data_IF_633512985477
#
_entry.id   IF_633512985477
#
_cell.length_a   1.000
_cell.length_b   1.000
_cell.length_c   1.000
_cell.angle_alpha   90.00
_cell.angle_beta   90.00
_cell.angle_gamma   90.00
#
_symmetry.space_group_name_H-M   'P 1'
#
loop_
_entity.id
_entity.type
_entity.pdbx_description
1 polymer ?
#
# COMPACT_ATOMS: atom_id res chain seq x y z
N UNK A 1 -21.53 -21.08 -6.95
CA UNK A 1 -20.43 -20.66 -5.49
C UNK A 1 -20.28 -19.13 -5.41
N UNK A 2 -19.77 -18.42 -6.25
CA UNK A 2 -19.99 -17.00 -5.97
C UNK A 2 -21.43 -15.86 -6.14
N UNK A 3 -22.30 -16.72 -7.06
CA UNK A 3 -23.33 -15.82 -7.06
C UNK A 3 -24.43 -16.19 -5.82
N UNK A 4 -24.39 -17.70 -5.81
CA UNK A 4 -24.74 -17.87 -4.37
C UNK A 4 -24.52 -17.60 -3.62
N UNK A 5 -23.04 -17.74 -3.23
CA UNK A 5 -22.11 -16.38 -2.01
C UNK A 5 -22.99 -15.00 -1.71
N UNK A 6 -22.73 -14.23 -2.82
CA UNK A 6 -23.19 -13.06 -3.17
C UNK A 6 -24.84 -13.44 -2.44
N UNK A 7 -25.44 -13.73 -3.30
CA UNK A 7 -27.11 -13.84 -2.93
C UNK A 7 -27.52 -14.18 -1.11
N UNK A 8 -26.59 -15.23 -0.75
CA UNK A 8 -27.11 -15.72 0.33
C UNK A 8 -26.67 -15.88 1.77
N UNK A 9 -25.14 -15.52 1.61
CA UNK A 9 -24.06 -15.14 2.96
C UNK A 9 -24.29 -14.55 4.57
N UNK A 10 -25.21 -13.02 4.16
CA UNK A 10 -25.57 -12.86 5.17
C UNK A 10 -26.71 -12.95 6.04
N UNK A 11 -27.32 -14.40 5.24
CA UNK A 11 -28.24 -15.16 5.92
C UNK A 11 -27.67 -16.51 6.78
N UNK A 12 -26.79 -16.56 6.32
CA UNK A 12 -26.17 -18.13 6.71
C UNK A 12 -24.98 -17.42 8.25
N UNK A 13 -24.65 -16.18 7.97
CA UNK A 13 -23.46 -15.48 9.19
C UNK A 13 -24.50 -16.20 10.74
N UNK A 14 -23.95 -17.15 11.22
CA UNK A 14 -24.35 -16.73 12.78
C UNK A 14 -23.03 -16.69 13.65
N UNK A 15 -23.11 -15.87 15.25
CA UNK A 15 -22.34 -15.62 16.01
C UNK A 15 -21.60 -16.77 15.99
N UNK A 16 -21.83 -18.35 16.25
CA UNK A 16 -20.56 -18.99 16.21
C UNK A 16 -19.40 -19.12 15.05
N UNK A 17 -20.07 -18.71 13.86
CA UNK A 17 -19.31 -18.91 12.58
C UNK A 17 -18.37 -17.26 12.33
N UNK A 18 -18.70 -16.71 13.48
CA UNK A 18 -18.33 -14.80 13.46
C UNK A 18 -16.91 -15.31 14.39
N UNK A 19 -17.47 -16.16 15.49
CA UNK A 19 -16.37 -16.12 16.34
C UNK A 19 -15.75 -16.97 16.37
N UNK A 20 -15.37 -18.03 15.22
CA UNK A 20 -14.69 -18.72 14.88
C UNK A 20 -13.25 -17.94 14.32
N UNK A 21 -14.22 -16.95 12.96
CA UNK A 21 -13.13 -16.52 12.38
C UNK A 21 -12.31 -15.42 12.97
N UNK A 22 -12.88 -14.63 13.74
CA UNK A 22 -12.53 -13.84 15.16
C UNK A 22 -11.00 -14.45 15.54
N UNK A 23 -11.50 -15.31 16.06
CA UNK A 23 -10.00 -15.93 16.55
C UNK A 23 -9.16 -16.47 15.61
N UNK A 24 -9.24 -17.04 14.32
CA UNK A 24 -8.21 -16.97 13.24
C UNK A 24 -7.93 -15.83 12.99
N UNK A 25 -8.53 -14.72 12.95
CA UNK A 25 -8.04 -13.51 12.35
C UNK A 25 -6.91 -12.85 13.93
N UNK A 26 -7.41 -12.93 14.82
CA UNK A 26 -6.61 -12.66 16.36
C UNK A 26 -5.25 -13.47 15.95
N UNK A 27 -5.19 -14.66 15.51
CA UNK A 27 -3.98 -15.46 15.58
C UNK A 27 -3.65 -15.27 14.25
N UNK A 28 -3.86 -14.77 13.16
CA UNK A 28 -3.25 -13.90 12.14
C UNK A 28 -2.52 -12.76 12.39
N UNK A 29 -3.31 -11.79 13.12
CA UNK A 29 -2.86 -10.17 13.69
C UNK A 29 -1.38 -10.90 14.71
N UNK A 30 -1.95 -12.21 15.52
CA UNK A 30 -0.53 -11.92 16.57
C UNK A 30 0.44 -12.57 15.42
N UNK A 31 0.32 -13.89 14.79
CA UNK A 31 1.59 -14.67 13.65
C UNK A 31 2.49 -13.15 12.79
N UNK A 32 1.45 -12.65 12.20
CA UNK A 32 2.04 -11.62 10.70
C UNK A 32 2.56 -10.09 11.61
N UNK A 33 1.45 -9.70 12.76
CA UNK A 33 2.00 -8.81 13.05
C UNK A 33 2.78 -8.53 14.46
N UNK A 34 2.13 -8.95 15.67
CA UNK A 34 2.80 -8.47 16.92
C UNK A 34 4.07 -9.55 17.30
N UNK A 35 3.94 -10.36 16.60
CA UNK A 35 5.11 -11.70 17.19
C UNK A 35 6.14 -11.60 15.52
N UNK A 36 6.32 -10.75 14.82
CA UNK A 36 7.18 -10.13 14.03
C UNK A 36 7.81 -9.15 14.52
N UNK A 37 9.05 -9.26 13.90
CA UNK A 37 10.17 -7.73 14.41
C UNK A 37 9.66 -6.74 13.27
N UNK A 38 9.39 -5.60 13.82
CA UNK A 38 8.72 -4.75 13.04
C UNK A 38 7.52 -4.65 12.70
N UNK A 39 6.36 -5.58 12.73
CA UNK A 39 5.28 -5.96 12.03
C UNK A 39 4.15 -4.68 12.68
N UNK A 40 4.48 -3.79 13.86
CA UNK A 40 3.14 -3.35 13.70
C UNK A 40 4.24 -1.78 12.88
N UNK A 41 5.00 -1.69 12.48
CA UNK A 41 5.33 -0.59 11.69
C UNK A 41 4.23 0.19 10.81
N UNK A 42 3.63 -0.51 9.87
CA UNK A 42 2.62 0.12 9.50
C UNK A 42 1.65 1.02 10.05
N UNK A 43 0.80 -0.01 11.10
CA UNK A 43 -0.25 0.31 12.07
C UNK A 43 0.03 1.93 12.58
N UNK A 44 1.56 1.71 13.37
CA UNK A 44 2.09 3.08 13.84
C UNK A 44 2.28 4.08 12.31
N UNK A 45 3.10 3.54 11.41
CA UNK A 45 2.72 4.87 10.14
C UNK A 45 1.82 5.36 9.73
N UNK A 46 0.52 4.31 9.68
CA UNK A 46 -0.95 4.47 9.28
C UNK A 46 -1.18 5.67 10.52
N UNK A 47 -0.97 5.15 11.51
CA UNK A 47 -1.41 7.09 12.89
C UNK A 47 -1.02 7.91 12.43
N UNK A 48 0.31 7.64 12.22
CA UNK A 48 1.04 8.77 12.02
C UNK A 48 0.85 10.21 10.61
N UNK A 49 0.72 9.20 9.78
CA UNK A 49 -0.18 9.75 8.52
C UNK A 49 -1.32 10.29 8.44
N UNK A 50 -2.13 9.56 9.04
CA UNK A 50 -3.60 9.61 8.59
C UNK A 50 -4.38 10.54 10.16
N UNK A 51 -4.16 10.27 11.43
CA UNK A 51 -4.43 10.22 12.79
C UNK A 51 -5.77 8.65 13.28
N UNK A 52 -5.87 8.81 14.35
CA UNK A 52 -6.46 7.73 14.54
C UNK A 52 -8.32 7.55 14.04
N UNK A 53 -8.49 8.57 13.82
CA UNK A 53 -10.05 8.81 13.35
C UNK A 53 -10.15 8.68 11.83
N UNK A 54 -9.08 8.64 11.49
CA UNK A 54 -9.24 8.73 9.46
C UNK A 54 -9.43 6.97 9.19
N UNK A 55 -10.05 7.36 8.17
CA UNK A 55 -10.32 5.63 7.92
C UNK A 55 -9.18 5.06 7.31
N UNK A 56 -8.03 5.76 7.02
CA UNK A 56 -6.71 5.13 6.54
C UNK A 56 -5.83 5.14 8.26
N UNK A 57 -6.21 5.76 9.44
CA UNK A 57 -5.64 6.10 11.00
C UNK A 57 -4.88 4.28 11.26
N UNK A 58 -5.68 3.54 10.62
CA UNK A 58 -5.46 2.01 10.93
C UNK A 58 -5.30 0.79 9.62
N UNK A 59 -4.42 -0.22 9.86
CA UNK A 59 -4.74 -1.40 8.46
C UNK A 59 -6.05 -2.15 8.60
N UNK A 60 -5.76 -2.75 7.74
CA UNK A 60 -6.63 -3.51 7.43
C UNK A 60 -7.01 -4.79 8.11
N UNK A 61 -6.07 -5.17 9.17
CA UNK A 61 -6.36 -6.68 10.10
C UNK A 61 -7.10 -5.80 10.91
N UNK A 62 -6.61 -4.52 11.56
CA UNK A 62 -7.52 -3.67 13.00
C UNK A 62 -6.50 -4.20 14.22
N UNK A 63 -7.55 -3.39 15.54
CA UNK A 63 -7.18 -3.73 16.44
C UNK A 63 -8.16 -5.04 16.85
N UNK A 64 -7.42 -5.78 18.25
CA UNK A 64 -7.69 -7.30 18.46
C UNK A 64 -9.26 -6.12 19.41
N UNK A 65 -9.59 -4.96 20.16
CA UNK A 65 -10.70 -4.65 20.83
C UNK A 65 -11.89 -4.36 19.41
N UNK A 66 -11.53 -3.79 17.76
CA UNK A 66 -12.52 -4.04 16.83
C UNK A 66 -13.08 -5.18 16.66
N UNK A 67 -11.94 -6.26 16.79
CA UNK A 67 -12.54 -7.64 16.41
C UNK A 67 -12.73 -8.13 17.37
N UNK A 68 -13.22 -8.15 19.08
CA UNK A 68 -13.65 -8.76 20.29
C UNK A 68 -15.20 -8.13 19.70
N UNK A 69 -15.59 -6.60 19.04
CA UNK A 69 -16.67 -5.78 19.23
C UNK A 69 -17.47 -6.75 17.88
N UNK A 70 -16.67 -7.14 16.77
CA UNK A 70 -17.46 -8.05 15.99
C UNK A 70 -18.79 -8.80 15.82
N UNK A 71 -19.62 -8.53 15.32
CA UNK A 71 -20.77 -9.41 15.81
C UNK A 71 -21.60 -9.65 14.25
N UNK A 72 -22.04 -10.72 13.94
CA UNK A 72 -22.65 -11.71 12.98
C UNK A 72 -23.39 -10.75 12.82
N UNK A 73 -24.23 -9.57 13.10
CA UNK A 73 -25.55 -8.25 12.47
C UNK A 73 -24.23 -7.70 11.85
N UNK A 74 -23.45 -7.24 12.41
CA UNK A 74 -22.29 -6.00 11.76
C UNK A 74 -21.73 -6.71 10.47
N UNK A 75 -21.40 -7.65 10.47
CA UNK A 75 -21.25 -8.48 9.47
C UNK A 75 -21.97 -8.71 8.33
N UNK A 76 -23.42 -8.86 8.89
CA UNK A 76 -24.39 -9.32 7.54
C UNK A 76 -24.67 -7.66 7.00
N UNK A 77 -24.54 -6.69 7.92
CA UNK A 77 -25.30 -5.24 7.25
C UNK A 77 -23.96 -5.12 6.27
N UNK A 78 -22.90 -5.01 6.67
CA UNK A 78 -21.66 -5.09 5.90
C UNK A 78 -21.48 -5.64 4.58
N UNK A 79 -22.05 -6.86 4.65
CA UNK A 79 -22.25 -7.84 3.81
C UNK A 79 -23.16 -7.00 2.84
N UNK A 80 -24.52 -7.05 3.18
CA UNK A 80 -25.57 -6.27 2.65
C UNK A 80 -25.39 -5.11 1.95
N UNK A 81 -24.60 -4.16 2.55
CA UNK A 81 -24.50 -2.99 1.92
C UNK A 81 -23.24 -2.28 0.87
N UNK A 82 -22.13 -3.91 0.89
CA UNK A 82 -21.22 -3.46 0.11
C UNK A 82 -20.99 -4.48 -0.89
N UNK A 83 -21.69 -5.62 -0.81
CA UNK A 83 -21.53 -7.14 -1.61
C UNK A 83 -22.90 -7.55 -2.44
N UNK A 84 -23.48 -6.62 -3.42
CA UNK A 84 -24.09 -6.26 -4.67
C UNK A 84 -23.82 -6.41 -5.68
N UNK A 85 -24.53 -7.18 -6.60
CA UNK A 85 -24.27 -7.53 -8.43
C UNK A 85 -24.11 -5.40 -8.73
N UNK A 86 -24.96 -4.86 -8.16
CA UNK A 86 -24.85 -3.40 -8.65
C UNK A 86 -23.59 -2.47 -8.18
N UNK A 87 -22.81 -3.44 -7.21
CA UNK A 87 -21.30 -2.66 -6.85
C UNK A 87 -20.27 -3.40 -7.11
N UNK A 88 -20.60 -4.33 -7.76
CA UNK A 88 -19.73 -5.71 -8.15
C UNK A 88 -19.49 -5.41 -9.81
N UNK A 89 -17.77 -5.85 -10.13
CA UNK A 89 -17.21 -6.00 -11.04
C UNK A 89 -16.93 -7.54 -11.65
N UNK A 90 -17.64 -8.03 -12.40
CA UNK A 90 -17.07 -9.91 -12.98
C UNK A 90 -16.06 -9.60 -14.11
N UNK A 91 -14.67 -9.94 -14.17
CA UNK A 91 -13.79 -10.01 -14.71
C UNK A 91 -13.56 -11.01 -15.09
N UNK A 92 -13.43 -12.11 -16.83
CA UNK A 92 -13.17 -13.79 -16.64
C UNK A 92 -11.97 -13.13 -17.70
N UNK A 93 -11.29 -13.88 -17.80
CA UNK A 93 -9.82 -13.85 -18.15
C UNK A 93 -9.20 -15.11 -18.71
N UNK A 94 -9.13 -15.73 -19.60
CA UNK A 94 -8.97 -17.06 -19.98
C UNK A 94 -9.25 -17.55 -21.61
N UNK A 95 -9.05 -18.39 -21.67
CA UNK A 95 -9.39 -19.17 -23.10
C UNK A 95 -10.77 -19.61 -22.83
N UNK A 96 -11.77 -18.09 -23.47
CA UNK A 96 -13.11 -18.02 -23.37
C UNK A 96 -13.65 -17.04 -24.37
N UNK A 97 -14.53 -17.51 -25.07
CA UNK A 97 -15.06 -17.02 -26.03
C UNK A 97 -15.88 -15.61 -25.55
N UNK A 98 -15.91 -14.50 -25.45
CA UNK A 98 -16.56 -13.20 -24.75
C UNK A 98 -18.22 -13.51 -24.36
N UNK A 99 -18.85 -13.82 -25.68
CA UNK A 99 -20.27 -13.97 -25.73
C UNK A 99 -20.72 -15.79 -24.98
N UNK A 100 -19.61 -16.52 -24.90
CA UNK A 100 -20.07 -17.43 -23.91
C UNK A 100 -19.42 -17.27 -21.89
N UNK A 101 -18.91 -16.49 -22.21
CA UNK A 101 -18.42 -15.71 -20.75
C UNK A 101 -19.34 -14.81 -20.15
N UNK A 102 -20.29 -14.16 -21.13
CA UNK A 102 -21.53 -13.60 -21.20
C UNK A 102 -22.74 -14.01 -20.39
N UNK A 103 -22.69 -14.98 -21.67
CA UNK A 103 -24.28 -16.36 -21.24
C UNK A 103 -23.51 -16.97 -19.56
N UNK A 104 -22.65 -17.18 -19.46
CA UNK A 104 -22.29 -17.66 -18.01
C UNK A 104 -22.56 -16.95 -17.09
N UNK A 105 -22.18 -15.30 -16.93
CA UNK A 105 -22.56 -14.46 -15.94
C UNK A 105 -23.86 -14.14 -16.13
N UNK A 106 -24.48 -13.74 -16.89
CA UNK A 106 -26.14 -13.37 -16.84
C UNK A 106 -26.23 -14.79 -16.44
N UNK A 107 -26.41 -15.96 -17.18
CA UNK A 107 -27.18 -17.07 -16.03
C UNK A 107 -26.88 -17.32 -14.71
N UNK A 108 -25.46 -17.10 -13.76
CA UNK A 108 -25.24 -17.19 -12.65
C UNK A 108 -25.48 -15.92 -12.17
N UNK A 109 -25.16 -14.40 -12.64
CA UNK A 109 -26.20 -13.77 -11.32
C UNK A 109 -27.01 -12.76 -11.82
N UNK A 110 -27.67 -13.14 -13.18
CA UNK A 110 -28.66 -12.07 -13.75
C UNK A 110 -30.20 -12.51 -12.97
N UNK A 111 -30.20 -13.24 -12.11
CA UNK A 111 -31.46 -13.03 -11.15
C UNK A 111 -31.21 -12.67 -10.04
N UNK A 112 -30.20 -11.96 -9.52
CA UNK A 112 -29.68 -11.42 -8.25
C UNK A 112 -30.49 -9.62 -8.37
N UNK A 113 -30.42 -9.63 -7.10
CA UNK A 113 -31.31 -8.35 -7.05
C UNK A 113 -30.39 -7.21 -7.03
N UNK A 114 -31.02 -5.87 -7.87
CA UNK A 114 -29.89 -4.68 -7.70
C UNK A 114 -30.68 -3.74 -7.39
N UNK A 115 -30.28 -2.69 -6.74
CA UNK A 115 -31.05 -1.88 -6.00
C UNK A 115 -30.31 -0.47 -6.92
N UNK A 116 -29.70 -0.45 -8.05
CA UNK A 116 -28.86 0.39 -8.96
C UNK A 116 -27.96 1.58 -8.11
N UNK A 117 -27.52 0.93 -7.19
CA UNK A 117 -26.64 2.27 -6.19
C UNK A 117 -24.96 1.46 -5.70
N UNK A 118 -24.17 2.16 -6.88
CA UNK A 118 -22.99 2.02 -6.47
C UNK A 118 -22.36 2.56 -4.96
N UNK A 119 -21.59 1.82 -4.51
CA UNK A 119 -20.56 2.53 -3.02
C UNK A 119 -19.97 3.20 -3.94
N UNK A 120 -19.37 4.60 -3.56
CA UNK A 120 -18.46 5.40 -4.05
C UNK A 120 -18.08 5.77 -2.26
N UNK A 121 -16.81 5.40 -2.33
CA UNK A 121 -16.03 6.06 -0.75
C UNK A 121 -15.85 7.38 -0.87
N UNK A 122 -15.72 7.94 0.02
CA UNK A 122 -15.69 9.19 0.33
C UNK A 122 -14.07 9.41 -0.15
N UNK A 123 -13.62 10.45 -0.75
CA UNK A 123 -12.17 11.00 -1.02
C UNK A 123 -12.04 12.65 -0.62
N UNK A 124 -11.31 12.37 0.20
CA UNK A 124 -10.78 13.89 1.03
C UNK A 124 -9.56 13.99 0.94
N UNK A 125 -8.85 14.52 -0.12
CA UNK A 125 -7.81 14.98 -0.58
C UNK A 125 -7.00 15.16 1.02
N UNK A 126 -5.79 14.45 1.53
CA UNK A 126 -4.99 15.68 2.86
C UNK A 126 -3.69 15.81 1.80
N UNK A 127 -3.26 17.08 2.62
CA UNK A 127 -2.44 17.90 2.38
C UNK A 127 -0.94 17.21 3.04
N UNK A 128 0.03 17.25 2.13
CA UNK A 128 1.32 17.25 2.91
C UNK A 128 1.34 17.05 4.66
N UNK A 129 2.14 16.97 5.41
CA UNK A 129 2.15 16.31 6.61
C UNK A 129 2.65 18.54 6.83
N UNK A 130 2.49 19.05 7.67
CA UNK A 130 3.86 20.70 8.08
C UNK A 130 4.11 20.53 8.73
N UNK A 131 4.53 19.47 9.80
CA UNK A 131 6.25 19.16 10.22
C UNK A 131 6.11 17.79 10.45
N UNK A 132 7.21 17.30 11.12
CA UNK A 132 7.66 16.21 11.14
C UNK A 132 6.87 15.36 12.52
N UNK A 133 6.35 14.55 11.94
CA UNK A 133 5.40 13.48 13.05
C UNK A 133 6.25 12.48 13.61
N UNK A 134 6.63 12.27 14.73
CA UNK A 134 7.67 10.83 15.63
C UNK A 134 7.47 10.08 16.11
N UNK A 135 7.64 9.00 16.43
CA UNK A 135 7.66 7.57 17.78
C UNK A 135 8.54 6.97 17.20
N UNK A 136 8.77 6.30 18.26
CA UNK A 136 9.84 5.68 18.97
C UNK A 136 9.50 4.43 19.84
N UNK A 137 9.71 3.71 19.16
CA UNK A 137 9.57 2.52 19.48
C UNK A 137 10.96 1.50 20.21
N UNK A 138 10.41 0.65 21.40
CA UNK A 138 11.83 -0.26 21.74
C UNK A 138 11.08 -1.74 21.15
N UNK A 139 11.52 -2.85 21.66
CA UNK A 139 11.51 -3.89 20.69
C UNK A 139 12.28 -4.89 20.94
N UNK A 140 12.19 -6.00 20.99
CA UNK A 140 13.03 -7.27 20.54
C UNK A 140 13.12 -7.16 18.71
N UNK A 141 13.80 -6.71 18.49
CA UNK A 141 14.18 -6.28 17.60
C UNK A 141 15.28 -6.98 16.49
N UNK A 142 15.77 -7.52 15.30
CA UNK A 142 17.38 -7.49 15.58
C UNK A 142 18.30 -6.76 15.41
N UNK A 143 17.91 -5.41 14.74
CA UNK A 143 18.61 -4.22 14.57
C UNK A 143 17.54 -3.08 14.88
N UNK A 144 18.40 -1.55 14.98
CA UNK A 144 17.83 -0.80 14.69
C UNK A 144 17.10 -0.60 13.37
N UNK A 145 16.16 0.09 13.19
CA UNK A 145 15.36 0.41 12.18
C UNK A 145 14.44 1.96 12.51
N UNK A 146 14.68 2.84 10.64
CA UNK A 146 13.90 3.81 10.78
C UNK A 146 13.12 3.59 9.40
N UNK A 147 11.76 3.88 9.76
CA UNK A 147 10.61 4.21 8.44
C UNK A 147 10.77 5.84 8.07
N UNK A 148 10.53 6.44 7.12
CA UNK A 148 10.51 7.23 6.88
C UNK A 148 8.70 7.58 6.59
N UNK A 149 7.62 8.44 6.25
CA UNK A 149 6.41 7.96 5.16
C UNK A 149 5.82 9.53 5.17
N UNK A 150 5.31 9.33 4.29
CA UNK A 150 4.66 10.64 3.44
C UNK A 150 3.19 10.41 2.90
N UNK A 151 2.64 11.94 3.05
CA UNK A 151 1.29 11.66 2.44
C UNK A 151 1.12 11.94 0.83
N UNK A 152 1.20 11.15 -0.25
CA UNK A 152 1.00 11.45 -1.56
C UNK A 152 -0.11 11.57 -2.19
N UNK A 153 -0.36 12.51 -3.49
CA UNK A 153 -1.52 12.84 -4.13
C UNK A 153 -2.58 11.11 -4.41
N UNK A 154 -3.61 10.85 -4.60
CA UNK A 154 -4.24 9.79 -4.70
C UNK A 154 -4.24 9.17 -5.97
N UNK A 155 -3.92 7.87 -6.04
CA UNK A 155 -3.43 7.17 -7.18
C UNK A 155 -4.29 7.05 -8.60
N UNK A 156 -3.42 6.76 -9.63
CA UNK A 156 -3.34 6.93 -11.33
C UNK A 156 -3.39 8.20 -11.18
N UNK A 157 -3.14 9.16 -10.69
CA UNK A 157 -2.44 10.62 -11.33
C UNK A 157 -1.44 10.79 -11.59
N UNK A 158 -1.39 12.08 -12.52
CA UNK A 158 0.16 12.28 -12.91
C UNK A 158 1.15 12.56 -11.84
N UNK A 159 0.57 12.75 -10.90
CA UNK A 159 1.82 13.07 -9.50
C UNK A 159 2.20 12.08 -8.85
N UNK A 160 0.78 11.63 -8.56
CA UNK A 160 1.05 10.00 -7.79
C UNK A 160 1.97 9.45 -8.73
N UNK A 161 1.99 9.13 -9.46
CA UNK A 161 3.10 7.97 -10.47
C UNK A 161 4.22 9.07 -10.84
N UNK A 162 4.48 10.04 -10.70
CA UNK A 162 5.77 11.01 -10.55
C UNK A 162 6.73 10.71 -9.14
N UNK A 163 5.58 10.58 -7.98
CA UNK A 163 6.14 9.91 -6.46
C UNK A 163 6.16 8.70 -6.83
N UNK A 164 5.78 8.05 -7.68
CA UNK A 164 6.43 6.26 -7.84
C UNK A 164 7.24 6.48 -7.98
N UNK A 165 8.07 6.73 -9.31
CA UNK A 165 8.63 6.71 -9.51
C UNK A 165 9.93 7.30 -8.95
N UNK A 166 9.89 8.49 -8.25
CA UNK A 166 10.76 9.07 -7.77
C UNK A 166 11.18 8.42 -6.25
N UNK A 167 10.04 7.25 -5.29
CA UNK A 167 10.16 6.69 -4.27
C UNK A 167 11.35 4.92 -4.95
N UNK A 168 11.11 4.93 -6.66
CA UNK A 168 11.87 4.06 -7.19
C UNK A 168 12.62 4.25 -7.67
N UNK A 169 13.44 5.33 -7.65
CA UNK A 169 14.88 6.43 -7.87
C UNK A 169 15.70 6.17 -6.63
N UNK A 170 14.82 6.24 -5.35
CA UNK A 170 15.19 6.55 -3.99
C UNK A 170 15.68 4.82 -3.35
N UNK A 171 14.85 4.22 -3.45
CA UNK A 171 14.97 2.56 -2.80
C UNK A 171 14.55 1.92 -3.63
N UNK A 172 14.59 1.73 -4.95
CA UNK A 172 14.08 0.41 -5.80
C UNK A 172 14.46 -0.35 -6.23
N UNK A 173 15.06 -1.43 -5.42
CA UNK A 173 16.69 -2.45 -5.65
C UNK A 173 17.55 -1.81 -5.55
N UNK A 174 18.29 -2.62 -5.94
CA UNK A 174 19.84 -2.82 -5.58
C UNK A 174 20.81 -1.44 -6.36
N UNK A 175 19.82 -1.30 -7.39
CA UNK A 175 20.47 0.36 -8.52
C UNK A 175 20.13 1.77 -7.38
N UNK A 176 18.96 1.79 -6.70
CA UNK A 176 18.63 2.62 -5.48
C UNK A 176 20.07 3.72 -5.41
N UNK A 177 19.31 4.96 -4.82
CA UNK A 177 20.08 5.23 -4.23
C UNK A 177 20.47 5.66 -2.76
N UNK A 178 19.59 4.86 -1.98
CA UNK A 178 19.41 4.04 -0.32
C UNK A 178 20.51 2.39 -0.54
N UNK A 179 19.84 1.88 -1.40
CA UNK A 179 20.81 0.52 -1.57
C UNK A 179 22.52 1.10 -1.77
N UNK A 180 22.78 1.88 -2.78
CA UNK A 180 24.48 2.10 -3.14
C UNK A 180 24.92 2.97 -2.25
N UNK A 181 24.17 3.98 -1.54
CA UNK A 181 24.87 4.89 -0.69
C UNK A 181 24.96 4.15 0.93
N UNK A 182 24.08 3.74 1.20
CA UNK A 182 23.87 3.14 2.79
C UNK A 182 24.54 2.10 3.10
N UNK A 183 24.19 1.11 2.08
CA UNK A 183 24.62 -0.73 1.94
C UNK A 183 25.71 -1.03 1.42
N UNK A 184 25.91 -0.49 -0.32
CA UNK A 184 26.99 -0.54 -0.48
C UNK A 184 28.47 0.19 -0.68
N UNK A 185 28.40 1.84 -0.05
CA UNK A 185 29.17 2.98 0.21
C UNK A 185 29.48 2.63 1.38
N UNK A 186 28.18 3.64 2.18
CA UNK A 186 28.72 3.22 3.77
C UNK A 186 29.12 2.11 4.66
N UNK A 187 28.12 1.24 4.34
CA UNK A 187 28.16 -0.04 5.02
C UNK A 187 27.92 0.36 6.26
N UNK A 188 26.95 1.42 6.32
CA UNK A 188 25.86 1.60 7.65
C UNK A 188 24.31 1.38 7.63
N UNK A 189 23.70 0.10 6.48
CA UNK A 189 22.48 -0.21 6.55
C UNK A 189 22.55 -1.72 5.98
N UNK A 190 22.14 -2.90 6.39
CA UNK A 190 21.98 -4.38 6.08
C UNK A 190 20.91 -4.13 5.10
N UNK A 191 20.18 -2.97 4.82
CA UNK A 191 18.66 -3.01 4.03
C UNK A 191 18.34 -1.47 3.73
N UNK A 192 17.76 -1.21 2.99
CA UNK A 192 17.06 -0.06 2.97
C UNK A 192 16.38 -0.03 1.15
N UNK A 193 15.21 0.32 1.58
CA UNK A 193 14.56 0.43 0.11
C UNK A 193 12.85 1.56 0.43
N UNK A 194 12.37 1.84 -1.31
CA UNK A 194 11.36 2.76 -0.61
C UNK A 194 10.55 2.54 -1.94
N UNK A 195 8.63 2.17 -1.87
CA UNK A 195 7.93 2.46 -2.23
C UNK A 195 6.95 3.39 -2.23
N UNK A 196 5.71 3.68 -3.23
CA UNK A 196 4.47 4.05 -3.05
C UNK A 196 3.58 2.87 -2.69
N UNK A 197 2.86 3.04 -1.99
CA UNK A 197 1.59 2.40 -1.32
C UNK A 197 0.07 3.23 -2.00
N UNK A 198 -0.35 2.73 -2.92
CA UNK A 198 -1.76 3.35 -3.76
C UNK A 198 -2.94 3.35 -3.09
N UNK A 199 -3.60 4.56 -2.27
CA UNK A 199 -5.18 4.26 -1.94
C UNK A 199 -6.09 5.18 -2.77
N UNK A 200 -7.35 4.91 -2.53
CA UNK A 200 -8.45 5.58 -3.15
C UNK A 200 -9.35 6.42 -2.77
N UNK A 201 -8.79 6.94 -1.40
CA UNK A 201 -9.58 7.67 -0.68
C UNK A 201 -8.98 9.37 -0.55
N UNK A 202 -8.77 9.17 -2.10
CA UNK A 202 -8.13 10.69 -2.39
C UNK A 202 -6.67 11.10 -1.74
N UNK A 203 -6.15 10.45 -0.87
CA UNK A 203 -4.58 10.40 -0.59
C UNK A 203 -3.74 8.74 -1.04
N UNK A 204 -2.67 8.97 -1.21
CA UNK A 204 -1.88 7.64 -0.80
C UNK A 204 -0.53 7.90 -0.17
N UNK A 205 0.16 6.71 -0.01
CA UNK A 205 1.32 7.36 0.69
C UNK A 205 2.68 6.68 0.05
N UNK A 206 3.93 7.44 0.90
CA UNK A 206 5.47 6.53 0.29
C UNK A 206 6.01 6.37 1.39
N UNK A 207 6.94 5.14 1.57
CA UNK A 207 7.37 4.85 2.66
C UNK A 207 9.09 4.43 1.80
N UNK A 208 9.82 5.05 2.61
CA UNK A 208 11.08 4.80 2.93
C UNK A 208 11.73 3.66 4.33
N UNK A 209 12.47 2.84 3.96
CA UNK A 209 12.70 1.92 5.08
C UNK A 209 14.37 1.69 5.35
N UNK A 210 15.08 2.27 5.92
CA UNK A 210 16.33 1.47 6.48
C UNK A 210 16.47 1.02 7.85
N UNK A 211 17.50 -0.42 7.76
CA UNK A 211 17.86 -1.47 8.93
C UNK A 211 19.26 -1.12 8.82
N UNK A 212 19.93 -0.81 10.27
CA UNK A 212 21.08 -0.60 10.37
C UNK A 212 21.65 -1.41 10.06
N UNK A 213 23.40 -1.45 10.23
CA UNK A 213 23.87 -2.38 10.49
C UNK A 213 24.05 -2.67 11.75
N UNK A 214 24.33 -4.21 12.30
CA UNK A 214 24.17 -4.71 13.91
C UNK A 214 25.32 -3.96 14.35
N UNK A 215 25.52 -2.89 15.47
CA UNK A 215 26.37 -2.47 16.17
C UNK A 215 27.42 -1.21 15.51
N UNK A 216 26.59 -0.39 14.49
CA UNK A 216 26.42 0.31 13.62
C UNK A 216 25.93 1.40 14.35
N UNK A 217 25.97 3.03 14.39
CA UNK A 217 25.56 4.13 14.67
C UNK A 217 24.11 3.50 14.12
N UNK A 218 23.05 3.80 14.58
CA UNK A 218 21.72 3.84 14.24
C UNK A 218 21.12 5.31 13.51
N UNK A 219 21.73 6.34 14.48
CA UNK A 219 21.96 7.59 14.18
C UNK A 219 22.41 7.93 12.58
N UNK A 220 23.70 7.65 12.39
CA UNK A 220 24.24 7.61 10.85
C UNK A 220 23.57 7.23 9.67
N UNK A 221 23.02 5.78 9.86
CA UNK A 221 22.37 5.24 9.04
C UNK A 221 20.71 6.35 8.87
N UNK A 222 20.53 6.93 9.70
CA UNK A 222 19.29 7.00 9.44
C UNK A 222 19.76 8.84 9.09
N UNK A 223 20.85 9.47 9.44
CA UNK A 223 20.98 10.66 8.86
C UNK A 223 21.45 10.64 7.23
N UNK A 224 22.22 9.60 6.51
CA UNK A 224 22.48 9.03 5.78
C UNK A 224 21.09 8.72 4.56
N UNK A 225 20.46 8.36 5.10
CA UNK A 225 19.18 8.20 4.09
C UNK A 225 18.29 9.92 4.38
N UNK A 226 18.14 10.56 5.10
CA UNK A 226 17.31 11.56 4.95
C UNK A 226 18.16 12.63 4.27
N UNK A 227 19.63 12.51 3.97
CA UNK A 227 20.76 13.48 3.21
C UNK A 227 20.06 12.72 1.98
N UNK A 228 20.12 11.56 1.41
CA UNK A 228 19.62 11.06 -0.07
C UNK A 228 17.89 11.17 -0.35
N UNK A 229 17.26 11.71 0.56
CA UNK A 229 15.60 12.08 0.65
C UNK A 229 15.58 13.60 0.35
N UNK A 230 16.95 14.40 1.11
CA UNK A 230 16.65 15.63 0.83
C UNK A 230 17.19 16.10 -0.93
N UNK A 231 18.42 15.22 -1.28
CA UNK A 231 19.19 15.65 -2.42
C UNK A 231 18.11 14.92 -3.67
N UNK A 232 17.05 14.27 -3.01
CA UNK A 232 16.13 13.49 -4.48
C UNK A 232 14.82 14.98 -4.46
N UNK A 233 14.45 15.25 -3.29
CA UNK A 233 13.60 16.51 -3.02
C UNK A 233 14.03 17.64 -4.07
N UNK A 234 15.19 17.79 -4.02
CA UNK A 234 15.64 19.46 -4.36
C UNK A 234 16.35 19.05 -5.66
N UNK A 235 17.10 18.38 -6.01
CA UNK A 235 17.91 18.38 -7.09
C UNK A 235 16.70 17.29 -8.50
N UNK A 236 15.76 16.89 -7.69
CA UNK A 236 15.23 15.91 -8.62
C UNK A 236 15.93 14.10 -9.22
N UNK A 237 15.24 13.11 -9.81
CA UNK A 237 16.22 12.26 -10.35
C UNK A 237 17.02 12.73 -11.58
N UNK A 238 18.23 12.00 -11.90
CA UNK A 238 19.15 12.36 -13.23
C UNK A 238 18.11 11.24 -14.43
N UNK A 239 18.05 11.38 -15.34
CA UNK A 239 17.95 10.65 -16.85
C UNK A 239 17.63 9.58 -16.51
N UNK A 240 19.31 9.10 -16.09
CA UNK A 240 20.02 7.29 -16.17
C UNK A 240 19.19 7.28 -15.38
N UNK A 241 19.04 7.48 -13.98
CA UNK A 241 17.70 7.09 -12.93
C UNK A 241 16.08 7.30 -12.78
N UNK A 242 15.91 7.85 -14.04
CA UNK A 242 14.57 8.32 -14.07
C UNK A 242 14.18 6.98 -15.39
N UNK A 243 14.93 6.62 -16.33
CA UNK A 243 14.89 5.57 -17.14
C UNK A 243 15.04 4.24 -17.12
N UNK A 244 15.77 4.02 -15.61
CA UNK A 244 15.92 2.78 -14.82
C UNK A 244 14.49 2.50 -14.60
N UNK A 245 14.00 3.52 -13.71
CA UNK A 245 12.75 3.77 -13.13
C UNK A 245 11.52 3.15 -13.64
N UNK A 246 11.62 4.10 -14.87
CA UNK A 246 10.49 3.50 -15.70
C UNK A 246 10.84 2.36 -16.82
N UNK A 247 11.94 1.59 -16.71
CA UNK A 247 12.33 0.36 -17.41
C UNK A 247 12.02 -0.95 -16.46
N UNK A 248 12.09 -0.34 -14.77
CA UNK A 248 11.50 -1.39 -13.60
C UNK A 248 9.80 -1.47 -13.75
N UNK A 249 9.25 -0.29 -14.12
CA UNK A 249 7.68 -0.19 -13.94
C UNK A 249 7.20 -0.94 -15.15
N UNK A 250 7.85 -0.59 -16.23
CA UNK A 250 7.20 -1.41 -17.84
C UNK A 250 7.56 -3.37 -17.18
N UNK A 251 8.05 -3.26 -17.03
CA UNK A 251 8.82 -4.70 -16.65
C UNK A 251 8.03 -5.08 -15.47
N UNK A 252 7.79 -4.53 -14.72
CA UNK A 252 6.66 -5.21 -13.58
C UNK A 252 4.75 -5.16 -13.99
N UNK A 253 4.77 -3.92 -14.48
CA UNK A 253 3.31 -3.72 -15.61
C UNK A 253 3.19 -5.09 -16.62
N UNK A 254 4.04 -5.27 -17.12
CA UNK A 254 4.21 -6.15 -18.45
C UNK A 254 4.00 -7.86 -17.59
N UNK A 255 5.03 -8.07 -16.71
CA UNK A 255 4.85 -9.29 -15.69
C UNK A 255 3.44 -9.30 -15.26
N UNK A 256 2.65 -8.41 -14.48
CA UNK A 256 1.23 -8.55 -13.93
C UNK A 256 0.43 -8.52 -15.16
N UNK A 257 0.34 -8.10 -16.69
CA UNK A 257 -0.01 -8.55 -17.58
C UNK A 257 -0.14 -9.48 -17.70
N UNK A 258 0.86 -10.66 -18.38
CA UNK A 258 0.55 -11.58 -18.85
C UNK A 258 0.56 -12.83 -17.97
N UNK A 259 -0.08 -12.69 -16.21
CA UNK A 259 -0.83 -13.43 -15.63
C UNK A 259 -1.98 -13.34 -15.80
N UNK A 260 -3.05 -14.55 -16.18
CA UNK A 260 -4.25 -14.05 -16.01
C UNK A 260 -5.07 -13.42 -14.59
N UNK A 261 -4.68 -13.72 -13.60
CA UNK A 261 -5.10 -13.54 -11.96
C UNK A 261 -4.77 -11.94 -11.75
N UNK A 262 -3.38 -11.20 -12.16
CA UNK A 262 -3.36 -10.19 -12.17
C UNK A 262 -3.87 -9.00 -13.08
N UNK A 263 -3.87 -9.50 -14.38
CA UNK A 263 -4.77 -9.11 -15.86
C UNK A 263 -5.91 -8.83 -15.24
N UNK A 264 -6.79 -9.67 -14.87
CA UNK A 264 -8.33 -9.78 -14.49
C UNK A 264 -8.54 -8.61 -13.55
N UNK A 265 -7.48 -8.89 -12.20
CA UNK A 265 -7.65 -8.40 -10.66
C UNK A 265 -7.17 -6.11 -11.70
N UNK A 266 -6.57 -6.11 -12.27
CA UNK A 266 -5.60 -5.22 -12.74
C UNK A 266 -7.29 -4.31 -14.09
N UNK A 267 -7.79 -5.10 -14.32
CA UNK A 267 -9.24 -4.72 -15.26
C UNK A 267 -10.38 -4.23 -14.37
N UNK A 268 -10.55 -5.53 -13.34
CA UNK A 268 -11.48 -5.23 -12.38
C UNK A 268 -11.46 -3.90 -11.76
N UNK A 269 -9.51 -3.64 -11.32
CA UNK A 269 -9.16 -2.26 -10.48
C UNK A 269 -9.77 -0.90 -11.40
N UNK A 270 -9.60 -0.91 -12.53
CA UNK A 270 -10.20 0.32 -13.72
C UNK A 270 -11.52 0.16 -13.56
N UNK A 271 -12.38 -0.79 -13.98
CA UNK A 271 -13.67 -0.63 -14.03
C UNK A 271 -14.17 -0.20 -12.92
N UNK A 272 -13.64 -0.82 -11.84
CA UNK A 272 -14.81 -0.19 -10.49
C UNK A 272 -14.35 0.88 -9.77
N UNK A 273 -12.87 1.51 -10.13
CA UNK A 273 -12.81 2.59 -9.61
C UNK A 273 -12.53 3.83 -10.39
N UNK A 274 -12.00 2.90 -11.45
CA UNK A 274 -12.46 4.56 -12.70
C UNK A 274 -13.03 4.92 -13.84
N UNK A 275 -13.88 3.52 -13.38
CA UNK A 275 -15.30 3.10 -14.84
C UNK A 275 -14.28 3.10 -16.38
N UNK A 276 -13.40 2.58 -16.02
CA UNK A 276 -12.27 2.95 -17.61
C UNK A 276 -11.71 1.43 -17.53
N UNK A 277 -11.94 0.48 -17.56
CA UNK A 277 -11.24 -0.74 -18.05
C UNK A 277 -10.22 -0.58 -19.09
N UNK A 278 -10.56 0.17 -19.90
CA UNK A 278 -9.72 0.31 -20.99
C UNK A 278 -8.08 0.93 -20.78
N UNK A 279 -8.24 2.10 -19.76
CA UNK A 279 -6.94 2.35 -19.14
C UNK A 279 -6.20 1.46 -18.83
N UNK A 280 -5.88 0.01 -18.14
CA UNK A 280 -4.55 -0.74 -18.44
C UNK A 280 -4.01 -1.14 -19.54
N UNK A 281 -4.62 -0.33 -21.10
CA UNK A 281 -3.69 -0.48 -21.59
C UNK A 281 -2.69 1.01 -22.50
N UNK A 282 -3.32 1.94 -21.78
CA UNK A 282 -2.70 3.14 -21.58
C UNK A 282 -1.62 3.75 -20.38
N UNK A 283 -2.06 2.93 -19.60
CA UNK A 283 -0.71 3.01 -18.25
C UNK A 283 0.97 3.02 -18.55
N UNK A 284 1.44 2.78 -19.53
CA UNK A 284 2.44 2.66 -19.86
C UNK A 284 2.73 3.28 -20.50
N UNK A 285 2.15 4.11 -21.32
CA UNK A 285 2.67 5.26 -22.43
C UNK A 285 2.04 6.61 -20.89
N UNK A 286 1.13 6.43 -19.76
CA UNK A 286 0.91 7.72 -19.06
C UNK A 286 2.36 7.88 -17.94
N UNK A 287 2.99 6.81 -17.73
CA UNK A 287 3.84 6.71 -16.91
C UNK A 287 5.11 7.15 -17.73
N UNK A 288 5.46 6.56 -19.52
CA UNK A 288 6.29 7.25 -19.79
C UNK A 288 6.48 7.87 -20.32
N UNK A 289 5.54 8.89 -20.12
CA UNK A 289 5.65 10.55 -20.68
C UNK A 289 6.09 11.13 -19.47
N UNK A 290 5.83 11.05 -18.37
CA UNK A 290 6.47 11.41 -17.40
C UNK A 290 8.46 12.07 -17.87
N UNK A 291 8.44 13.58 -17.45
CA UNK A 291 9.68 14.12 -17.55
C UNK A 291 10.33 13.87 -16.58
N UNK A 292 11.76 14.04 -16.21
CA UNK A 292 12.49 14.27 -15.13
C UNK A 292 12.58 15.53 -14.36
N UNK A 293 11.34 16.71 -15.23
CA UNK A 293 10.86 17.83 -14.36
C UNK A 293 9.75 17.66 -13.48
N UNK A 294 9.08 17.04 -14.40
CA UNK A 294 7.55 16.46 -13.47
C UNK A 294 7.95 15.45 -11.94
N UNK A 295 8.93 14.79 -12.31
CA UNK A 295 9.42 13.73 -10.90
C UNK A 295 9.94 14.71 -9.72
N UNK A 296 10.65 15.38 -10.28
CA UNK A 296 11.32 16.43 -9.49
C UNK A 296 10.12 17.48 -8.76
N UNK A 297 9.77 17.68 -9.81
CA UNK A 297 8.41 18.79 -8.99
C UNK A 297 7.76 18.06 -8.17
N UNK A 298 7.00 16.80 -8.19
CA UNK A 298 6.54 16.17 -7.24
C UNK A 298 7.45 15.48 -6.27
N UNK A 299 8.70 14.99 -6.27
CA UNK A 299 9.30 14.75 -5.33
C UNK A 299 9.70 16.17 -4.64
N UNK A 300 10.02 17.48 -4.56
CA UNK A 300 9.71 18.58 -4.15
C UNK A 300 9.04 18.71 -3.36
N UNK A 301 7.53 18.31 -3.66
CA UNK A 301 6.00 18.94 -3.20
C UNK A 301 5.69 18.01 -2.40
N UNK A 302 5.96 16.25 -2.36
CA UNK A 302 5.55 15.37 -1.50
C UNK A 302 6.40 14.87 -0.85
N UNK A 303 7.92 14.78 -1.12
CA UNK A 303 8.86 13.83 -0.14
C UNK A 303 9.85 14.61 0.17
N UNK A 304 9.30 16.18 0.96
CA UNK A 304 10.25 16.63 1.31
C UNK A 304 10.74 16.11 2.87
N UNK A 305 11.61 16.19 3.31
CA UNK A 305 12.45 15.69 4.36
C UNK A 305 11.38 16.32 6.05
N UNK A 306 11.10 17.34 6.07
CA UNK A 306 10.39 18.27 7.28
C UNK A 306 8.38 17.59 7.27
N UNK A 307 8.31 17.37 5.89
CA UNK A 307 6.91 17.11 5.80
C UNK A 307 6.46 15.44 6.13
N UNK A 308 7.49 14.74 7.25
CA UNK A 308 7.47 13.21 6.82
C UNK A 308 6.84 12.92 8.31
N UNK A 309 6.18 11.98 8.06
CA UNK A 309 6.60 10.69 9.76
C UNK A 309 7.35 10.04 9.32
N UNK A 310 7.61 9.28 10.70
CA UNK A 310 9.06 9.07 11.33
C UNK A 310 8.94 8.15 12.25
N UNK A 311 9.39 6.94 12.18
CA UNK A 311 9.45 5.54 12.91
C UNK A 311 10.76 5.38 13.76
N UNK A 312 10.90 4.92 14.40
CA UNK A 312 12.53 4.32 14.88
C UNK A 312 12.23 3.10 16.08
N UNK A 313 12.38 2.58 15.42
CA UNK A 313 12.62 0.91 16.10
C UNK A 313 14.12 1.07 17.26
N UNK A 314 14.55 0.64 18.16
CA UNK A 314 15.51 0.71 19.14
C UNK A 314 15.19 -1.21 19.87
N UNK A 315 16.37 -1.28 19.57
CA UNK A 315 16.58 -2.70 20.07
C UNK A 315 16.62 -2.48 21.69
N UNK A 316 15.46 -3.74 22.33
CA UNK A 316 15.77 -3.57 24.07
C UNK A 316 16.73 -3.27 24.34
N UNK A 317 17.36 -2.62 25.38
CA UNK A 317 18.37 -3.53 26.11
C UNK A 317 18.33 -5.10 26.55
N UNK A 318 19.27 -5.63 26.25
CA UNK A 318 19.49 -7.41 26.82
C UNK A 318 19.78 -6.80 27.99
N UNK A 319 18.82 -7.40 28.73
CA UNK A 319 19.72 -7.36 30.72
C UNK A 319 20.67 -7.77 30.21
N UNK A 320 21.93 -7.97 30.58
CA UNK A 320 23.07 -8.45 30.88
C UNK A 320 22.43 -9.44 31.72
N UNK A 321 22.38 -10.70 31.51
CA UNK A 321 22.35 -12.07 32.27
C UNK A 321 23.41 -12.38 33.00
N UNK A 322 23.81 -11.62 34.12
CA UNK A 322 24.19 -11.99 35.04
C UNK A 322 24.57 -13.70 35.85
#
# INVERSE_FOLDING_TARGET
MEADRLATLPEHLSETSVDTQREVVKEEKRQRYDNVPYGDAMTHLMELLFGADHPYGHTTIGSMADLDAATAERAAAFFRNHYRPDNAVLTIVGDVAPKDGFKRAERAFGRLPSWNRRFRPPTTPLPPLEAVASRQVEGRVPAAATYFAWRLPVRDTWAFDACDLALAVLGGGQTSRLHQQLVRTRQVATAAGASAMPLIGGTSFGVAQVRALPGADAAEATQAALAEIERLATDGPTDAELARAKAQHAREWLTALARFDSRADLISTYATLHEDPERVNRRLEEVDALTVDKVAEAAGAFLHPDQRAQLDYRQEATDAAH
#
